data_IF_168470635527
#
_entry.id   IF_168470635527
#
_cell.length_a   1.000
_cell.length_b   1.000
_cell.length_c   1.000
_cell.angle_alpha   90.00
_cell.angle_beta   90.00
_cell.angle_gamma   90.00
#
_symmetry.space_group_name_H-M   'P 1'
#
loop_
_entity.id
_entity.type
_entity.pdbx_description
1 polymer ?
#
# COMPACT_ATOMS: atom_id res chain seq x y z
N UNK A 1 -6.86 -8.53 16.76
CA UNK A 1 -7.76 -7.32 15.67
C UNK A 1 -7.28 -6.62 14.94
N UNK A 2 -7.84 -6.43 14.04
CA UNK A 2 -7.47 -5.29 12.82
C UNK A 2 -8.23 -3.88 13.38
N UNK A 3 -7.61 -2.93 12.88
CA UNK A 3 -7.64 -1.98 12.87
C UNK A 3 -8.12 -1.07 11.87
N UNK A 4 -6.83 -1.09 10.52
CA UNK A 4 -7.63 -0.45 9.66
C UNK A 4 -7.03 -1.58 8.56
N UNK A 5 -7.53 -1.58 7.20
CA UNK A 5 -6.75 -1.99 6.29
C UNK A 5 -6.47 -0.81 4.79
N UNK A 6 -5.43 -0.78 4.33
CA UNK A 6 -4.76 0.57 3.56
C UNK A 6 -4.46 -0.21 2.37
N UNK A 7 -4.98 0.29 1.28
CA UNK A 7 -4.40 0.11 -0.18
C UNK A 7 -3.73 0.95 -1.01
N UNK A 8 -3.07 0.03 -1.89
CA UNK A 8 -2.22 1.16 -2.97
C UNK A 8 -2.41 0.67 -4.31
N UNK A 9 -2.89 1.21 -5.37
CA UNK A 9 -2.55 1.35 -6.30
C UNK A 9 -1.83 1.70 -7.82
N UNK A 10 -0.94 1.21 -8.28
CA UNK A 10 0.22 2.41 -9.14
C UNK A 10 0.13 1.34 -9.93
N UNK A 11 0.35 2.03 -11.31
CA UNK A 11 0.71 1.73 -12.91
C UNK A 11 1.46 1.25 -13.34
N UNK A 12 2.62 0.90 -12.45
CA UNK A 12 4.19 0.18 -13.00
C UNK A 12 4.11 -0.75 -11.77
N UNK A 13 4.54 -2.44 -11.99
CA UNK A 13 4.89 -3.51 -11.35
C UNK A 13 6.23 -2.96 -10.79
N UNK A 14 6.80 -2.28 -11.38
CA UNK A 14 8.19 -2.28 -10.45
C UNK A 14 8.24 -1.29 -9.11
N UNK A 15 7.40 0.12 -9.40
CA UNK A 15 7.09 0.74 -8.62
C UNK A 15 6.76 0.64 -7.86
N UNK A 16 5.19 -0.42 -8.04
CA UNK A 16 4.46 -1.19 -6.56
C UNK A 16 5.19 -1.94 -6.25
N UNK A 17 6.37 -2.90 -6.54
CA UNK A 17 7.15 -3.53 -5.76
C UNK A 17 7.65 -2.68 -4.66
N UNK A 18 8.59 -1.74 -4.76
CA UNK A 18 9.16 -0.85 -4.40
C UNK A 18 8.57 -0.05 -3.18
N UNK A 19 7.36 0.36 -3.85
CA UNK A 19 6.66 1.11 -2.27
C UNK A 19 6.15 -0.15 -1.51
N UNK A 20 5.70 -1.12 -2.11
CA UNK A 20 5.50 -2.08 -0.89
C UNK A 20 6.49 -2.28 -0.46
N UNK A 21 7.74 -2.47 -0.44
CA UNK A 21 8.60 -2.63 0.22
C UNK A 21 8.98 -1.16 1.40
N UNK A 22 8.97 -0.19 1.04
CA UNK A 22 8.67 0.73 1.96
C UNK A 22 8.08 0.91 2.89
N UNK A 23 6.44 0.68 2.37
CA UNK A 23 5.04 0.32 3.05
C UNK A 23 5.74 -0.26 4.55
N UNK A 24 5.87 -1.60 4.00
CA UNK A 24 6.12 -2.35 5.22
C UNK A 24 7.54 -2.17 5.93
N UNK A 25 8.18 -1.44 5.44
CA UNK A 25 9.82 -0.68 5.98
C UNK A 25 9.74 0.48 6.91
N UNK A 26 8.44 1.29 6.77
CA UNK A 26 8.11 2.61 7.50
C UNK A 26 7.08 2.16 8.44
N UNK A 27 6.10 1.28 8.83
CA UNK A 27 5.20 1.27 9.84
C UNK A 27 5.30 -0.74 10.41
N UNK A 28 4.39 -0.79 11.07
CA UNK A 28 4.66 -2.20 11.42
C UNK A 28 2.94 -2.39 10.90
N UNK A 29 3.23 -2.63 9.60
CA UNK A 29 1.91 -3.01 8.47
C UNK A 29 2.90 -4.99 8.56
N UNK A 30 1.24 -5.26 8.06
CA UNK A 30 1.13 -6.50 7.58
C UNK A 30 0.46 -6.13 6.05
N UNK A 31 1.29 -7.17 5.26
CA UNK A 31 0.92 -7.58 3.45
C UNK A 31 -0.80 -8.87 3.76
N UNK A 32 -1.40 -8.30 3.24
CA UNK A 32 -2.68 -9.22 2.92
C UNK A 32 -2.55 -9.74 1.43
N UNK A 33 -2.19 -8.63 0.90
CA UNK A 33 -1.95 -9.92 -0.80
C UNK A 33 -1.45 -8.42 -1.43
N UNK A 34 -0.83 -8.62 -2.48
CA UNK A 34 -0.13 -7.84 -3.40
C UNK A 34 0.28 -8.81 -4.78
N UNK A 35 0.47 -7.85 -5.46
CA UNK A 35 0.85 -8.24 -7.12
C UNK A 35 -0.17 -7.65 -8.34
N UNK A 36 0.29 -7.86 -9.55
CA UNK A 36 -0.34 -7.55 -10.17
C UNK A 36 -2.14 -7.57 -10.71
N UNK A 37 -2.66 -6.90 -11.20
CA UNK A 37 -4.16 -6.67 -11.28
C UNK A 37 -4.29 -7.18 -12.69
N UNK A 38 -3.67 -6.02 -13.36
CA UNK A 38 -3.69 -5.86 -14.70
C UNK A 38 -3.00 -5.47 -15.45
N UNK A 39 -2.46 -5.37 -16.99
CA UNK A 39 -1.02 -4.98 -17.26
C UNK A 39 -0.93 -3.76 -16.94
N UNK A 40 0.58 -3.88 -16.81
CA UNK A 40 1.20 -2.82 -15.72
C UNK A 40 0.65 -2.17 -14.46
N UNK A 41 -0.16 -3.40 -14.15
CA UNK A 41 -0.76 -2.16 -12.49
C UNK A 41 -0.25 -3.25 -11.65
N UNK A 42 -0.75 -2.54 -10.34
CA UNK A 42 0.56 -3.47 -9.06
C UNK A 42 -0.14 -2.81 -8.18
N UNK A 43 -1.15 -3.95 -7.07
CA UNK A 43 -2.11 -3.51 -6.45
C UNK A 43 -1.07 -4.11 -4.90
N UNK A 44 -1.13 -3.07 -3.88
CA UNK A 44 -0.77 -3.80 -2.46
C UNK A 44 -2.14 -3.56 -1.90
N UNK A 45 -2.28 -4.70 -0.69
CA UNK A 45 -3.36 -4.50 0.71
C UNK A 45 -2.73 -5.00 1.76
N UNK A 46 -2.73 -3.88 2.89
CA UNK A 46 -1.83 -4.04 4.47
C UNK A 46 -3.20 -3.81 5.08
N UNK A 47 -2.37 -4.39 6.38
CA UNK A 47 -3.10 -4.36 7.64
C UNK A 47 -2.74 -3.79 8.96
N UNK A 48 -2.92 -3.19 9.51
CA UNK A 48 -1.88 -3.00 10.88
C UNK A 48 -3.13 -1.50 12.10
N UNK A 49 -2.42 -1.31 12.90
CA UNK A 49 -2.97 -0.14 13.38
C UNK A 49 -3.73 1.29 12.67
N UNK A 50 -4.63 1.52 12.64
CA UNK A 50 -4.70 2.75 11.54
C UNK A 50 -3.82 3.71 11.81
N UNK A 51 -2.67 4.14 12.65
CA UNK A 51 -1.77 5.45 12.37
C UNK A 51 -0.61 4.60 11.52
N UNK A 52 -0.37 3.24 11.86
CA UNK A 52 0.48 2.40 10.87
C UNK A 52 0.33 2.39 9.48
N UNK A 53 -1.04 2.22 9.48
CA UNK A 53 -1.53 2.37 7.99
C UNK A 53 -1.81 3.49 7.05
N UNK A 54 -2.04 4.64 7.51
CA UNK A 54 -1.90 5.38 6.99
C UNK A 54 -0.36 6.34 6.92
N UNK A 55 0.42 5.76 7.62
CA UNK A 55 1.71 6.18 7.74
C UNK A 55 2.10 5.56 6.52
N UNK A 56 2.39 4.24 6.38
CA UNK A 56 2.82 3.59 5.12
C UNK A 56 2.09 3.56 4.17
N UNK A 57 0.53 3.79 3.91
CA UNK A 57 -0.28 4.41 3.01
C UNK A 57 0.58 5.67 1.87
N UNK A 58 0.54 6.77 3.05
CA UNK A 58 1.22 7.97 2.86
C UNK A 58 2.91 7.93 1.93
N UNK A 59 3.63 6.70 2.65
CA UNK A 59 5.22 6.50 2.35
C UNK A 59 4.96 5.59 0.90
N UNK A 60 4.09 4.76 0.81
CA UNK A 60 3.59 4.42 -0.81
C UNK A 60 3.38 4.87 -1.69
N UNK A 61 2.63 6.19 -1.18
CA UNK A 61 1.74 7.30 -2.21
C UNK A 61 3.38 7.97 -2.60
N UNK A 62 4.25 8.20 -1.97
CA UNK A 62 5.66 9.42 -2.00
C UNK A 62 6.69 8.34 -3.05
N UNK A 63 6.56 6.95 -2.40
CA UNK A 63 7.64 6.10 -3.56
C UNK A 63 6.86 5.73 -4.89
N UNK A 64 5.99 6.18 -5.12
CA UNK A 64 5.36 6.08 -6.47
C UNK A 64 4.69 6.82 -7.01
N UNK A 65 5.92 8.06 -6.96
CA UNK A 65 5.04 9.59 -7.50
C UNK A 65 5.43 8.99 -8.96
N UNK A 66 4.54 10.15 -10.01
CA UNK A 66 3.94 9.78 -11.20
C UNK A 66 3.60 8.04 -11.72
N UNK A 67 3.38 7.53 -11.00
CA UNK A 67 2.69 5.89 -11.35
C UNK A 67 1.49 5.94 -10.56
N UNK A 68 1.43 6.62 -9.37
CA UNK A 68 0.20 6.50 -8.34
C UNK A 68 -1.32 6.45 -9.03
N UNK A 69 -1.91 5.88 -8.57
CA UNK A 69 -3.20 4.89 -9.35
C UNK A 69 -4.78 5.89 -8.63
N UNK A 70 -4.33 5.03 -6.98
CA UNK A 70 -5.54 5.37 -6.25
C UNK A 70 -5.30 4.99 -5.05
N UNK A 71 -5.61 5.33 -3.61
CA UNK A 71 -5.44 4.70 -2.30
C UNK A 71 -6.62 4.86 -1.95
N UNK A 72 -6.78 3.79 -0.54
CA UNK A 72 -7.58 3.99 0.51
C UNK A 72 -6.86 3.34 1.68
N UNK A 73 -7.83 4.43 2.51
CA UNK A 73 -7.63 3.70 3.94
C UNK A 73 -8.89 3.29 4.74
N UNK A 74 -8.88 1.96 5.18
CA UNK A 74 -10.76 1.81 5.90
C UNK A 74 -10.50 1.24 7.33
N UNK A 75 -10.62 2.49 7.91
CA UNK A 75 -10.27 2.23 9.59
C UNK A 75 -11.78 1.66 10.15
N UNK A 76 -11.00 0.85 11.42
CA UNK A 76 -11.83 0.02 12.20
C UNK A 76 -13.04 -1.04 11.53
N UNK A 77 -11.85 -1.77 10.82
CA UNK A 77 -12.30 -3.05 10.33
C UNK A 77 -12.36 -4.26 10.99
#
# INVERSE_FOLDING_TARGET
>A
MYKAIGMLEVSSIGKGMYANDLMLKASEVGVVTCGSVCPGKYISIIHGDVAAVENAVKVGIQASAGQYVDSIVIPNV
#
